data_IF_251758644612
#
_entry.id   IF_251758644612
#
_cell.length_a   1.000
_cell.length_b   1.000
_cell.length_c   1.000
_cell.angle_alpha   90.00
_cell.angle_beta   90.00
_cell.angle_gamma   90.00
#
_symmetry.space_group_name_H-M   'P 1'
#
loop_
_entity.id
_entity.type
_entity.pdbx_description
1 polymer ?
#
# COMPACT_ATOMS: atom_id res chain seq x y z
N UNK A 1 -76.53 15.20 1.56
CA UNK A 1 -75.74 16.40 1.72
C UNK A 1 -74.18 15.95 2.90
N UNK A 2 -74.39 15.58 3.24
CA UNK A 2 -73.37 14.90 4.41
C UNK A 2 -72.53 13.68 4.20
N UNK A 3 -73.30 12.61 3.49
CA UNK A 3 -72.50 11.56 2.94
C UNK A 3 -71.37 12.00 2.03
N UNK A 4 -71.41 12.73 0.94
CA UNK A 4 -70.67 12.95 -0.02
C UNK A 4 -69.17 13.75 0.72
N UNK A 5 -69.88 14.77 1.48
CA UNK A 5 -68.37 15.08 2.05
C UNK A 5 -67.87 14.55 3.06
N UNK A 6 -68.35 13.88 3.67
CA UNK A 6 -67.72 13.17 4.71
C UNK A 6 -66.87 11.67 4.00
N UNK A 7 -67.03 11.16 2.78
CA UNK A 7 -66.11 10.59 1.26
C UNK A 7 -65.26 11.27 1.06
N UNK A 8 -65.63 12.37 1.02
CA UNK A 8 -64.69 13.63 0.22
C UNK A 8 -63.38 13.43 0.68
N UNK A 9 -63.60 13.78 2.25
CA UNK A 9 -62.75 14.08 3.57
C UNK A 9 -61.88 12.87 3.92
N UNK A 10 -62.67 11.84 4.11
CA UNK A 10 -62.16 10.30 4.05
C UNK A 10 -60.97 9.82 2.95
N UNK A 11 -61.35 10.43 1.81
CA UNK A 11 -60.41 10.48 0.76
C UNK A 11 -59.03 11.14 0.78
N UNK A 12 -59.58 12.19 1.09
CA UNK A 12 -58.30 13.36 1.25
C UNK A 12 -57.21 12.73 2.41
N UNK A 13 -58.36 12.35 3.57
CA UNK A 13 -57.51 11.55 4.70
C UNK A 13 -56.15 10.75 4.24
N UNK A 14 -56.72 9.66 3.27
CA UNK A 14 -56.34 8.45 2.82
C UNK A 14 -55.13 9.30 2.26
N UNK A 15 -55.82 10.16 0.78
CA UNK A 15 -54.81 10.54 0.44
C UNK A 15 -53.81 11.18 0.62
N UNK A 16 -53.79 11.62 1.85
CA UNK A 16 -52.96 12.49 2.62
C UNK A 16 -52.08 11.09 3.63
N UNK A 17 -52.75 10.24 3.98
CA UNK A 17 -51.97 8.92 4.72
C UNK A 17 -50.52 8.98 3.61
N UNK A 18 -51.32 8.55 2.35
CA UNK A 18 -50.81 7.48 1.70
C UNK A 18 -49.72 8.41 0.80
N UNK A 19 -49.81 9.75 0.61
CA UNK A 19 -48.39 10.45 0.28
C UNK A 19 -47.35 11.23 1.65
N UNK A 20 -47.67 10.10 3.01
CA UNK A 20 -47.04 10.39 4.04
C UNK A 20 -45.90 8.93 3.66
N UNK A 21 -46.45 8.34 2.95
CA UNK A 21 -45.41 6.77 2.81
C UNK A 21 -44.64 6.96 1.55
N UNK A 22 -44.12 8.07 0.89
CA UNK A 22 -42.95 8.06 0.36
C UNK A 22 -41.95 8.72 0.85
N UNK A 23 -41.54 7.77 2.23
CA UNK A 23 -40.22 8.11 2.88
C UNK A 23 -39.14 8.29 1.42
N UNK A 24 -38.68 9.39 1.06
CA UNK A 24 -37.59 9.73 0.46
C UNK A 24 -36.41 9.47 1.72
N UNK A 25 -36.33 7.90 1.11
CA UNK A 25 -34.65 7.51 2.18
C UNK A 25 -33.92 8.72 1.90
N UNK A 26 -33.19 8.73 2.88
CA UNK A 26 -32.14 10.07 2.43
C UNK A 26 -31.27 9.04 1.99
N UNK A 27 -30.32 9.84 1.00
CA UNK A 27 -29.48 9.02 0.70
C UNK A 27 -28.23 7.74 1.06
N UNK A 28 -28.31 8.78 2.21
CA UNK A 28 -27.02 8.02 3.27
C UNK A 28 -27.32 6.71 4.14
N UNK A 29 -28.92 6.54 4.08
CA UNK A 29 -29.44 5.55 4.39
C UNK A 29 -29.69 4.36 3.86
N UNK A 30 -29.26 4.43 2.65
CA UNK A 30 -28.45 3.75 1.72
C UNK A 30 -27.20 2.94 1.71
N UNK A 31 -26.48 3.79 1.88
CA UNK A 31 -24.80 3.47 1.89
C UNK A 31 -24.13 2.71 3.49
N UNK A 32 -24.34 1.28 3.01
CA UNK A 32 -24.23 -0.03 3.99
C UNK A 32 -22.62 0.47 4.01
N UNK A 33 -21.45 0.58 3.49
CA UNK A 33 -20.06 0.38 4.15
C UNK A 33 -19.31 0.81 2.79
N UNK A 34 -18.24 1.48 2.75
CA UNK A 34 -16.94 1.57 1.71
C UNK A 34 -16.00 0.25 2.22
N UNK A 35 -15.56 -0.43 0.95
CA UNK A 35 -14.74 -1.32 0.39
C UNK A 35 -13.40 -1.20 -0.08
N UNK A 36 -12.32 -2.05 0.30
CA UNK A 36 -11.18 -1.79 -0.33
C UNK A 36 -10.34 -0.76 -0.78
N UNK A 37 -11.16 0.45 0.74
CA UNK A 37 -10.70 1.92 0.72
C UNK A 37 -8.87 1.93 1.27
N UNK A 38 -8.87 0.99 1.54
CA UNK A 38 -7.12 0.62 2.56
C UNK A 38 -6.23 0.07 1.78
N UNK A 39 -6.33 -0.49 0.20
CA UNK A 39 -5.63 -0.82 -0.41
C UNK A 39 -4.86 0.32 -0.80
N UNK A 40 -3.20 0.13 -0.69
CA UNK A 40 -2.40 1.34 -0.80
C UNK A 40 -2.42 1.35 -2.35
N UNK A 41 -2.30 2.43 -2.92
CA UNK A 41 -2.09 3.18 -4.46
C UNK A 41 -1.01 2.34 -5.35
N UNK A 42 0.13 2.19 -4.72
CA UNK A 42 1.02 1.28 -5.77
C UNK A 42 0.52 -0.53 -5.53
N UNK A 43 -0.19 -1.11 -4.77
CA UNK A 43 -0.69 -2.32 -4.84
C UNK A 43 -1.67 -2.52 -5.60
N UNK A 44 -2.75 -1.23 -5.60
CA UNK A 44 -3.77 -1.20 -6.75
C UNK A 44 -3.63 -1.50 -7.85
N UNK A 45 -2.49 -0.33 -8.31
CA UNK A 45 -1.91 0.20 -9.70
C UNK A 45 -1.55 -1.55 -10.33
N UNK A 46 -0.64 -2.00 -9.41
CA UNK A 46 0.75 -3.59 -9.45
C UNK A 46 -1.36 -4.84 -9.77
N UNK A 47 -1.59 -4.85 -8.98
CA UNK A 47 -2.76 -5.67 -9.32
C UNK A 47 -3.65 -5.41 -10.58
N UNK A 48 -4.03 -4.01 -10.91
CA UNK A 48 -4.88 -3.78 -11.59
C UNK A 48 -4.24 -3.87 -13.36
N UNK A 49 -2.90 -3.25 -13.11
CA UNK A 49 -2.16 -3.41 -14.11
C UNK A 49 -0.84 -5.14 -14.81
N UNK A 50 -1.72 -5.66 -13.72
CA UNK A 50 -1.00 -6.82 -13.57
C UNK A 50 0.73 -6.32 -13.57
N UNK A 51 1.07 -6.21 -12.73
CA UNK A 51 3.03 -6.10 -12.54
C UNK A 51 3.59 -6.60 -11.47
N UNK A 52 4.56 -7.12 -12.26
CA UNK A 52 4.94 -8.11 -10.48
C UNK A 52 6.46 -7.75 -11.03
N UNK A 53 6.96 -7.43 -9.77
CA UNK A 53 8.87 -7.41 -9.28
C UNK A 53 9.24 -8.68 -10.27
N UNK A 54 10.41 -8.75 -10.77
CA UNK A 54 11.03 -9.63 -10.94
C UNK A 54 10.50 -10.15 -12.45
N UNK A 55 9.66 -9.89 -13.13
CA UNK A 55 9.02 -9.87 -14.40
C UNK A 55 9.88 -8.82 -15.42
N UNK A 56 10.09 -9.26 -17.10
CA UNK A 56 10.56 -8.41 -17.96
C UNK A 56 9.70 -7.49 -18.48
N UNK A 57 10.11 -6.62 -18.79
CA UNK A 57 8.63 -5.64 -19.34
C UNK A 57 9.43 -4.58 -20.41
N UNK A 58 8.71 -4.87 -21.32
CA UNK A 58 9.10 -3.66 -22.43
C UNK A 58 8.15 -2.62 -22.42
N UNK A 59 9.26 -1.07 -22.07
CA UNK A 59 8.58 -0.18 -21.60
C UNK A 59 8.44 1.18 -22.86
N UNK A 60 6.65 1.10 -23.52
CA UNK A 60 6.51 2.17 -24.44
C UNK A 60 5.79 3.22 -24.20
N UNK A 61 6.78 4.67 -24.22
CA UNK A 61 5.69 5.70 -24.06
C UNK A 61 4.68 6.21 -25.06
N UNK A 62 3.70 6.42 -24.58
CA UNK A 62 2.77 6.78 -25.35
C UNK A 62 2.91 8.96 -25.39
N UNK A 63 1.20 8.96 -26.04
CA UNK A 63 1.35 10.61 -26.06
C UNK A 63 1.19 11.25 -24.52
N UNK A 64 -0.05 10.45 -23.46
CA UNK A 64 -0.14 10.86 -22.65
C UNK A 64 0.11 9.66 -21.63
N UNK A 65 0.59 8.87 -21.62
CA UNK A 65 0.71 7.74 -20.37
C UNK A 65 2.21 6.53 -20.64
N UNK A 66 2.28 5.73 -20.03
CA UNK A 66 3.57 4.54 -20.56
C UNK A 66 2.59 3.18 -20.97
N UNK A 67 2.99 2.32 -21.46
CA UNK A 67 2.85 1.45 -21.60
C UNK A 67 3.27 0.10 -21.39
N UNK A 68 3.12 -0.80 -20.20
CA UNK A 68 3.95 -2.15 -19.83
C UNK A 68 4.08 -3.13 -20.97
N UNK A 69 4.61 -3.82 -21.29
CA UNK A 69 4.55 -5.36 -22.25
C UNK A 69 5.33 -6.54 -21.47
N UNK A 70 4.73 -7.09 -21.16
CA UNK A 70 5.04 -8.51 -20.10
C UNK A 70 6.03 -9.43 -21.15
N UNK A 71 7.17 -9.34 -21.13
CA UNK A 71 8.24 -10.53 -22.20
C UNK A 71 8.13 -11.96 -21.42
N UNK A 72 8.51 -12.43 -22.55
CA UNK A 72 8.42 -14.36 -21.95
C UNK A 72 9.80 -14.35 -21.73
N UNK A 73 10.20 -14.23 -20.67
CA UNK A 73 11.81 -14.36 -20.23
C UNK A 73 12.12 -14.57 -18.78
N UNK A 74 12.59 -15.77 -19.30
CA UNK A 74 12.77 -17.11 -17.62
C UNK A 74 13.74 -16.69 -17.08
N UNK A 75 14.65 -16.19 -17.85
CA UNK A 75 16.03 -15.93 -16.82
C UNK A 75 15.74 -14.31 -16.43
N UNK A 76 15.79 -14.35 -15.05
CA UNK A 76 16.12 -13.64 -14.45
C UNK A 76 17.13 -12.55 -14.25
N UNK A 77 17.22 -10.94 -14.43
CA UNK A 77 18.25 -10.29 -14.21
C UNK A 77 19.58 -10.75 -13.21
N UNK A 78 20.64 -10.39 -13.28
CA UNK A 78 22.12 -10.99 -12.13
C UNK A 78 22.14 -9.56 -11.77
N UNK A 79 21.63 -8.94 -10.59
CA UNK A 79 21.70 -7.88 -9.87
C UNK A 79 23.12 -8.11 -9.54
N UNK A 80 23.86 -6.71 -9.05
CA UNK A 80 25.16 -7.11 -8.07
C UNK A 80 24.73 -6.33 -6.86
N UNK A 81 25.04 -7.90 -5.64
CA UNK A 81 24.68 -8.02 -4.80
C UNK A 81 25.42 -7.38 -3.95
N UNK A 82 24.77 -6.74 -2.64
CA UNK A 82 26.43 -6.52 -1.62
C UNK A 82 25.19 -6.73 -0.71
N UNK A 83 26.19 -7.87 0.07
CA UNK A 83 25.47 -8.00 1.68
C UNK A 83 26.90 -7.39 2.60
N UNK A 84 26.40 -6.72 4.02
CA UNK A 84 27.31 -6.53 5.26
C UNK A 84 26.74 -6.66 6.37
N UNK A 85 27.66 -6.93 7.30
CA UNK A 85 27.72 -6.94 8.49
C UNK A 85 28.69 -5.71 9.54
N UNK A 86 28.27 -5.49 10.50
CA UNK A 86 29.08 -4.33 11.24
C UNK A 86 29.19 -4.93 12.77
N UNK A 87 30.83 -4.69 13.08
CA UNK A 87 31.00 -4.78 14.09
C UNK A 87 30.96 -3.37 14.88
N UNK A 88 30.83 -3.29 16.51
CA UNK A 88 30.33 -1.95 17.09
C UNK A 88 31.40 -2.40 18.35
N UNK A 89 31.99 -1.17 19.37
CA UNK A 89 32.63 -1.41 20.53
C UNK A 89 31.24 -1.55 21.46
N UNK A 90 30.96 -1.80 22.55
CA UNK A 90 30.18 -2.12 23.56
C UNK A 90 31.02 -1.84 24.76
N UNK A 91 29.86 -1.49 25.79
CA UNK A 91 30.26 -1.63 26.96
C UNK A 91 30.02 -3.10 27.63
N UNK A 92 30.85 -3.43 28.77
CA UNK A 92 30.37 -4.70 29.13
C UNK A 92 29.15 -4.92 30.05
N UNK A 93 28.19 -6.05 29.55
CA UNK A 93 26.89 -5.99 29.80
C UNK A 93 25.95 -5.03 29.29
N UNK A 94 25.93 -4.97 28.01
CA UNK A 94 25.64 -3.80 27.30
C UNK A 94 25.51 -4.06 26.28
N UNK A 95 24.24 -3.17 25.65
CA UNK A 95 24.09 -3.43 24.33
C UNK A 95 24.66 -2.08 23.38
N UNK A 96 25.32 -2.36 22.53
CA UNK A 96 25.79 -1.31 21.79
C UNK A 96 25.11 0.13 21.79
N UNK A 97 25.73 1.22 21.79
CA UNK A 97 25.08 2.51 21.94
C UNK A 97 25.21 3.75 20.84
N UNK A 98 25.02 4.11 20.04
CA UNK A 98 25.30 4.77 18.53
C UNK A 98 26.25 5.85 19.04
N UNK A 99 25.75 6.70 20.48
CA UNK A 99 25.91 7.98 20.41
C UNK A 99 27.23 8.06 21.33
N UNK A 100 27.73 6.75 22.27
CA UNK A 100 29.06 6.35 22.18
C UNK A 100 30.03 5.46 21.73
N UNK A 101 29.61 4.43 20.91
CA UNK A 101 30.21 3.41 20.56
C UNK A 101 30.98 3.43 19.47
N UNK A 102 31.89 2.98 19.06
CA UNK A 102 32.44 3.20 17.47
C UNK A 102 32.43 1.88 16.85
N UNK A 103 31.93 1.81 15.39
CA UNK A 103 32.14 0.76 14.64
C UNK A 103 33.49 0.20 14.23
N UNK A 104 33.62 -0.70 14.27
CA UNK A 104 35.29 -0.96 13.85
C UNK A 104 35.75 -2.12 13.24
N UNK A 105 34.54 -2.76 12.37
CA UNK A 105 34.78 -3.49 11.98
C UNK A 105 33.94 -3.30 10.72
N UNK A 106 33.71 -3.36 9.38
CA UNK A 106 32.58 -3.25 7.94
C UNK A 106 33.22 -4.80 7.53
N UNK A 107 32.14 -5.83 7.26
CA UNK A 107 32.97 -6.67 6.75
C UNK A 107 31.90 -7.09 5.40
N UNK A 108 31.89 -7.03 4.07
CA UNK A 108 30.73 -7.20 3.32
C UNK A 108 31.73 -7.88 2.25
N UNK A 109 30.41 -8.68 1.49
CA UNK A 109 30.29 -9.19 0.03
C UNK A 109 30.04 -8.65 -0.84
N UNK A 110 30.80 -8.11 -1.86
CA UNK A 110 29.99 -8.13 -3.54
C UNK A 110 30.42 -8.85 -4.79
N UNK A 111 29.15 -9.35 -5.12
CA UNK A 111 29.23 -10.46 -6.37
C UNK A 111 30.47 -12.28 -5.85
N UNK A 112 30.22 -12.04 -4.85
CA UNK A 112 31.21 -13.31 -4.05
C UNK A 112 32.27 -13.17 -3.66
N UNK A 113 32.79 -11.91 -4.05
CA UNK A 113 34.15 -11.57 -3.37
C UNK A 113 34.21 -10.40 -1.88
N UNK A 114 34.96 -11.09 -0.80
CA UNK A 114 34.84 -10.91 0.42
C UNK A 114 36.01 -9.64 0.39
N UNK A 115 35.50 -8.44 1.55
CA UNK A 115 36.22 -7.37 1.69
C UNK A 115 35.99 -7.10 3.13
N UNK A 116 37.11 -6.56 3.77
CA UNK A 116 36.90 -6.21 5.52
C UNK A 116 37.69 -4.61 5.65
N UNK A 117 36.65 -3.74 6.03
CA UNK A 117 37.55 -2.87 6.71
C UNK A 117 37.70 -2.75 7.94
N UNK A 118 38.59 -2.41 8.76
CA UNK A 118 38.85 -2.24 9.84
C UNK A 118 39.55 -1.07 10.14
N UNK A 119 39.00 -0.58 11.60
CA UNK A 119 39.37 0.89 12.20
C UNK A 119 40.37 0.33 12.93
N UNK A 120 41.76 0.88 12.67
CA UNK A 120 43.09 0.49 12.98
C UNK A 120 43.11 1.67 14.47
N UNK A 121 42.42 1.98 14.84
CA UNK A 121 41.76 2.90 15.98
C UNK A 121 41.63 2.06 17.29
N UNK A 122 40.67 0.79 17.22
CA UNK A 122 40.43 0.18 17.86
C UNK A 122 41.01 -1.87 17.46
N UNK A 123 41.31 -2.08 16.46
CA UNK A 123 42.11 -3.40 15.72
C UNK A 123 43.51 -3.05 15.23
N UNK A 124 44.38 -2.07 16.61
CA UNK A 124 45.50 -1.85 16.27
C UNK A 124 45.98 -1.89 18.01
N UNK A 125 46.42 -3.09 18.20
CA UNK A 125 48.22 -3.82 18.70
C UNK A 125 47.41 -5.27 18.14
#
# INVERSE_FOLDING_TARGET
MNLIRENQKKQEEISTAFAMETHESQPLETLVDIREYDVPYLVRTCMDLNIRAGAWYTVTPTTHSVELTEMDAVTKANPKVLAFDIECTKAPLKFPDANVDSIFMISYMVNGQGYLILSRSVVGE
#
